data_IF_230012516170
#
_entry.id   IF_230012516170
#
_cell.length_a   1.000
_cell.length_b   1.000
_cell.length_c   1.000
_cell.angle_alpha   90.00
_cell.angle_beta   90.00
_cell.angle_gamma   90.00
#
_symmetry.space_group_name_H-M   'P 1'
#
loop_
_entity.id
_entity.type
_entity.pdbx_description
1 polymer ?
#
# COMPACT_ATOMS: atom_id res chain seq x y z
N UNK A 1 -17.45 -30.64 13.21
CA UNK A 1 -18.91 -30.93 12.24
C UNK A 1 -18.93 -30.12 11.11
N UNK A 2 -18.76 -30.95 10.07
CA UNK A 2 -18.11 -30.97 8.73
C UNK A 2 -19.37 -30.38 8.13
N UNK A 3 -19.77 -29.48 6.96
CA UNK A 3 -20.88 -29.36 6.46
C UNK A 3 -20.90 -29.75 5.20
N UNK A 4 -22.15 -30.60 4.67
CA UNK A 4 -21.57 -30.96 3.50
C UNK A 4 -21.36 -30.30 2.03
N UNK A 5 -21.16 -28.63 2.36
CA UNK A 5 -20.40 -27.80 1.44
C UNK A 5 -18.84 -27.95 1.23
N UNK A 6 -18.59 -27.92 2.80
CA UNK A 6 -17.07 -28.22 2.60
C UNK A 6 -16.55 -29.32 1.58
N UNK A 7 -17.42 -30.59 2.21
CA UNK A 7 -16.49 -31.96 1.64
C UNK A 7 -16.70 -31.74 -0.24
N UNK A 8 -17.86 -30.87 -0.43
CA UNK A 8 -17.81 -30.65 -2.22
C UNK A 8 -16.76 -29.93 -2.53
N UNK A 9 -16.58 -28.74 -1.98
CA UNK A 9 -15.42 -27.92 -1.94
C UNK A 9 -14.58 -28.42 -2.40
N UNK A 10 -13.89 -29.54 -1.47
CA UNK A 10 -12.20 -30.43 -1.18
C UNK A 10 -12.89 -31.68 -2.55
N UNK A 11 -14.03 -32.21 -2.98
CA UNK A 11 -13.84 -33.01 -3.67
C UNK A 11 -13.60 -32.28 -5.25
N UNK A 12 -14.02 -30.70 -5.32
CA UNK A 12 -13.95 -29.96 -6.22
C UNK A 12 -12.37 -29.82 -6.78
N UNK A 13 -11.54 -29.61 -5.20
CA UNK A 13 -9.97 -29.00 -5.35
C UNK A 13 -8.91 -30.16 -5.51
N UNK A 14 -9.63 -31.54 -5.26
CA UNK A 14 -9.02 -32.55 -5.72
C UNK A 14 -9.02 -32.76 -6.69
N UNK A 15 -10.48 -32.94 -7.43
CA UNK A 15 -10.18 -33.21 -9.13
C UNK A 15 -9.36 -32.16 -9.78
N UNK A 16 -9.42 -30.94 -9.55
CA UNK A 16 -8.80 -29.98 -10.42
C UNK A 16 -7.34 -30.15 -10.28
N UNK A 17 -6.64 -30.64 -9.61
CA UNK A 17 -5.38 -31.10 -9.10
C UNK A 17 -4.33 -30.15 -8.24
N UNK A 18 -5.07 -29.08 -7.58
CA UNK A 18 -5.26 -27.83 -6.75
C UNK A 18 -4.61 -28.49 -5.57
N UNK A 19 -4.88 -29.13 -4.87
CA UNK A 19 -4.30 -30.10 -3.76
C UNK A 19 -4.78 -31.61 -4.06
N UNK A 20 -3.03 -31.65 -3.63
CA UNK A 20 -2.68 -33.38 -3.82
C UNK A 20 -3.23 -33.79 -2.22
N UNK A 21 -3.66 -35.04 -2.00
CA UNK A 21 -4.30 -35.87 -1.26
C UNK A 21 -3.08 -35.70 0.18
N UNK A 22 -1.83 -35.73 -0.11
CA UNK A 22 -0.95 -35.84 0.66
C UNK A 22 -0.49 -34.65 1.48
N UNK A 23 -1.05 -33.43 1.47
CA UNK A 23 -0.97 -31.97 1.98
C UNK A 23 -2.12 -31.83 2.79
N UNK A 24 -3.38 -32.48 2.43
CA UNK A 24 -4.03 -33.17 3.42
C UNK A 24 -4.13 -33.71 4.42
N UNK A 25 -3.20 -34.75 4.29
CA UNK A 25 -2.96 -35.76 5.80
C UNK A 25 -1.46 -34.99 6.16
N UNK A 26 -0.75 -34.10 6.19
CA UNK A 26 0.19 -33.90 6.91
C UNK A 26 -0.57 -32.50 7.70
N UNK A 27 -1.71 -31.79 7.39
CA UNK A 27 -2.07 -31.11 7.55
C UNK A 27 -3.17 -31.31 8.90
N UNK A 28 -3.35 -32.73 8.97
CA UNK A 28 -4.03 -33.46 9.49
C UNK A 28 -3.82 -34.09 10.91
N UNK A 29 -2.29 -34.45 10.49
CA UNK A 29 -0.98 -34.61 11.28
C UNK A 29 -0.30 -33.62 12.10
N UNK A 30 -0.62 -32.57 11.87
CA UNK A 30 -0.17 -31.35 12.42
C UNK A 30 -1.06 -30.85 13.73
N UNK A 31 -2.16 -30.90 13.04
CA UNK A 31 -3.49 -30.83 14.14
C UNK A 31 -3.67 -31.71 15.00
N UNK A 32 -3.45 -32.56 15.05
CA UNK A 32 -3.82 -33.96 16.02
C UNK A 32 -2.57 -33.80 16.94
N UNK A 33 -1.38 -33.69 16.48
CA UNK A 33 -0.14 -33.34 17.59
C UNK A 33 -0.44 -32.16 18.42
N UNK A 34 -0.92 -31.07 18.14
CA UNK A 34 -1.07 -30.03 18.68
C UNK A 34 -2.21 -29.79 19.78
N UNK A 35 -3.24 -30.90 19.64
CA UNK A 35 -3.72 -30.79 20.57
C UNK A 35 -4.19 -31.58 21.21
N UNK A 36 -2.69 -32.27 21.28
CA UNK A 36 -2.57 -33.61 22.06
C UNK A 36 -1.30 -32.76 22.98
N UNK A 37 -0.91 -32.19 22.58
CA UNK A 37 0.54 -31.07 23.49
C UNK A 37 -0.14 -29.66 24.18
N UNK A 38 -1.63 -29.04 23.65
CA UNK A 38 -2.26 -27.47 24.38
C UNK A 38 -3.00 -28.45 25.14
N UNK A 39 -3.50 -29.58 25.91
CA UNK A 39 -5.28 -29.66 26.80
C UNK A 39 -4.45 -30.27 28.01
N UNK A 40 -3.10 -29.52 28.65
CA UNK A 40 -2.69 -29.45 29.85
C UNK A 40 -4.03 -28.89 30.51
N UNK A 41 -4.96 -29.28 31.32
CA UNK A 41 -5.79 -29.16 32.36
C UNK A 41 -4.87 -28.26 33.46
N UNK A 42 -4.87 -26.65 33.48
CA UNK A 42 -4.73 -26.20 34.19
C UNK A 42 -4.68 -26.95 35.99
N UNK A 43 -3.77 -27.15 36.55
CA UNK A 43 -3.65 -28.22 37.99
C UNK A 43 -4.56 -27.62 39.25
N UNK A 44 -5.54 -28.26 39.79
CA UNK A 44 -6.27 -27.69 40.46
C UNK A 44 -6.02 -26.97 41.41
N UNK A 45 -4.77 -26.79 41.60
CA UNK A 45 -4.04 -25.76 42.58
C UNK A 45 -3.84 -24.38 42.00
N UNK A 46 -3.88 -24.12 41.23
CA UNK A 46 -3.89 -23.06 40.39
C UNK A 46 -5.19 -21.88 40.65
N UNK A 47 -6.43 -22.78 40.86
CA UNK A 47 -7.93 -22.14 41.29
C UNK A 47 -7.66 -21.81 42.67
N UNK A 48 -7.22 -22.33 43.53
CA UNK A 48 -7.34 -22.25 44.59
C UNK A 48 -6.27 -21.05 44.89
N UNK A 49 -5.29 -20.72 43.94
CA UNK A 49 -3.89 -19.60 44.67
C UNK A 49 -4.87 -18.80 44.17
N UNK A 50 -5.28 -18.77 42.77
CA UNK A 50 -6.38 -17.35 42.41
C UNK A 50 -6.93 -16.86 43.28
N UNK A 51 -8.18 -17.92 43.98
CA UNK A 51 -8.71 -17.07 44.72
C UNK A 51 -8.48 -17.28 46.32
N UNK A 52 -7.69 -17.00 46.54
CA UNK A 52 -6.49 -17.08 47.83
C UNK A 52 -6.24 -15.43 47.51
N UNK A 53 -5.60 -15.20 46.16
CA UNK A 53 -4.83 -13.52 46.05
C UNK A 53 -6.56 -12.68 45.92
N UNK A 54 -7.20 -13.31 45.22
CA UNK A 54 -8.69 -12.43 45.23
C UNK A 54 -9.13 -12.20 46.70
N UNK A 55 -9.44 -12.95 47.78
CA UNK A 55 -9.30 -13.39 49.14
C UNK A 55 -8.79 -11.84 49.67
N UNK A 56 -7.37 -11.89 49.54
CA UNK A 56 -6.08 -11.35 49.74
C UNK A 56 -6.22 -9.93 49.41
N UNK A 57 -6.82 -9.57 48.26
CA UNK A 57 -6.88 -8.31 48.20
C UNK A 57 -8.62 -7.74 48.35
N UNK A 58 -9.90 -8.91 48.31
CA UNK A 58 -10.98 -7.97 48.92
C UNK A 58 -10.91 -7.59 50.20
N UNK A 59 -10.28 -8.16 51.14
CA UNK A 59 -9.76 -7.88 52.98
C UNK A 59 -8.91 -6.18 52.73
N UNK A 60 -8.26 -6.00 51.79
CA UNK A 60 -7.30 -4.96 51.84
C UNK A 60 -8.36 -3.62 51.76
N UNK A 61 -9.32 -3.98 50.84
CA UNK A 61 -10.27 -2.56 50.19
C UNK A 61 -11.59 -2.34 51.14
N UNK A 62 -11.61 -3.10 52.61
CA UNK A 62 -12.81 -2.44 53.38
C UNK A 62 -12.39 -1.24 54.66
N UNK A 63 -10.92 -1.44 55.00
CA UNK A 63 -10.36 -0.39 56.26
C UNK A 63 -10.20 0.93 55.85
N UNK A 64 -11.01 1.32 54.73
CA UNK A 64 -10.54 3.11 54.73
C UNK A 64 -11.21 3.66 55.58
N UNK A 65 -10.49 4.03 57.23
CA UNK A 65 -10.74 5.14 58.14
C UNK A 65 -11.39 6.03 57.55
N UNK A 66 -12.28 6.42 57.06
CA UNK A 66 -12.89 8.19 56.60
C UNK A 66 -12.39 8.86 58.23
N UNK A 67 -11.16 9.78 58.01
CA UNK A 67 -11.20 10.57 58.73
C UNK A 67 -11.89 11.58 57.73
N UNK A 68 -12.50 12.44 58.65
CA UNK A 68 -13.36 13.28 58.47
C UNK A 68 -12.54 14.66 57.75
N UNK A 69 -12.34 14.68 56.51
CA UNK A 69 -11.70 15.48 56.33
C UNK A 69 -12.74 16.86 56.02
N UNK A 70 -12.46 18.15 55.97
CA UNK A 70 -13.37 18.85 56.22
C UNK A 70 -13.67 18.89 54.31
N UNK A 71 -14.59 18.40 53.86
CA UNK A 71 -14.60 17.82 52.23
C UNK A 71 -14.98 19.92 51.64
N UNK A 72 -15.28 20.71 52.48
CA UNK A 72 -15.29 22.46 52.25
C UNK A 72 -14.45 22.79 51.23
N UNK A 73 -13.46 22.68 52.24
CA UNK A 73 -12.10 22.88 51.99
C UNK A 73 -11.62 22.47 50.87
N UNK A 74 -11.58 21.04 50.50
CA UNK A 74 -10.48 20.11 49.69
C UNK A 74 -11.81 20.18 48.49
N UNK A 75 -12.86 20.81 48.36
CA UNK A 75 -14.14 21.06 46.94
C UNK A 75 -13.40 22.04 46.30
N UNK A 76 -13.26 23.59 47.45
CA UNK A 76 -12.85 24.88 46.66
C UNK A 76 -11.23 24.41 46.48
N UNK A 77 -10.40 23.61 46.50
CA UNK A 77 -8.90 24.06 46.50
C UNK A 77 -8.95 22.74 44.97
N UNK A 78 -9.98 21.95 44.57
CA UNK A 78 -10.14 20.88 43.81
C UNK A 78 -10.66 21.53 42.80
N UNK A 79 -11.81 22.66 42.85
CA UNK A 79 -12.00 23.61 41.92
C UNK A 79 -11.54 24.66 41.30
N UNK A 80 -10.41 25.31 42.43
CA UNK A 80 -9.40 26.10 41.61
C UNK A 80 -8.27 25.46 40.80
N UNK A 81 -7.97 24.09 41.01
CA UNK A 81 -6.93 23.24 40.22
C UNK A 81 -7.82 22.85 39.08
N UNK A 82 -9.18 22.28 39.07
CA UNK A 82 -9.72 22.02 38.07
C UNK A 82 -9.84 23.49 36.90
N UNK A 83 -10.32 24.35 37.51
CA UNK A 83 -10.44 25.65 36.26
C UNK A 83 -8.86 26.49 36.16
N UNK A 84 -7.84 26.37 37.05
CA UNK A 84 -6.67 26.11 36.47
C UNK A 84 -5.88 25.39 35.38
N UNK A 85 -6.14 23.92 35.80
CA UNK A 85 -5.71 23.29 34.89
C UNK A 85 -6.65 22.83 33.35
N UNK A 86 -8.02 23.42 33.60
CA UNK A 86 -8.21 23.47 32.11
C UNK A 86 -8.07 24.82 31.46
N UNK A 87 -7.52 25.89 32.00
CA UNK A 87 -7.25 27.36 31.66
C UNK A 87 -6.34 26.92 30.92
N UNK A 88 -4.82 26.62 31.45
CA UNK A 88 -3.93 26.30 31.27
C UNK A 88 -4.24 25.10 30.44
N UNK A 89 -4.66 24.14 30.37
CA UNK A 89 -5.34 23.07 29.14
C UNK A 89 -5.70 23.98 27.90
N UNK A 90 -6.24 24.86 28.12
CA UNK A 90 -6.98 25.47 26.89
C UNK A 90 -5.96 26.65 26.32
N UNK A 91 -5.30 27.51 27.26
CA UNK A 91 -4.27 28.02 26.53
C UNK A 91 -3.30 26.93 25.51
N UNK A 92 -3.37 26.24 26.18
CA UNK A 92 -2.01 24.97 25.23
C UNK A 92 -2.80 24.09 24.35
N UNK A 93 -4.01 23.71 24.55
CA UNK A 93 -4.70 23.54 22.89
C UNK A 93 -4.78 24.47 21.75
N UNK A 94 -4.71 25.39 22.01
CA UNK A 94 -4.73 27.06 20.94
C UNK A 94 -3.48 26.62 20.69
N UNK A 95 -2.23 26.40 20.73
CA UNK A 95 -1.02 25.68 20.46
C UNK A 95 -0.73 24.84 19.91
N UNK A 96 -1.49 23.53 19.96
CA UNK A 96 -1.53 22.55 19.90
C UNK A 96 -2.10 22.22 18.13
N UNK A 97 -2.74 23.53 17.46
CA UNK A 97 -2.39 23.41 15.52
C UNK A 97 -1.65 23.39 15.50
N UNK A 98 -0.49 22.51 16.00
CA UNK A 98 0.90 21.74 15.15
C UNK A 98 0.14 21.38 13.37
N UNK A 99 0.41 21.77 12.90
CA UNK A 99 -0.88 22.17 11.63
C UNK A 99 -0.83 20.79 11.28
N UNK A 100 -2.42 20.00 11.31
CA UNK A 100 -2.19 18.77 10.53
C UNK A 100 -1.70 18.68 9.28
N UNK A 101 -1.38 19.65 8.56
CA UNK A 101 -1.25 19.95 7.53
C UNK A 101 0.81 19.46 7.25
N UNK A 102 1.48 20.16 8.11
CA UNK A 102 2.69 19.74 8.74
C UNK A 102 2.84 18.78 8.61
N UNK A 103 2.29 17.99 9.66
CA UNK A 103 2.26 16.60 9.63
C UNK A 103 2.61 15.90 8.74
N UNK A 104 1.35 15.72 7.27
CA UNK A 104 0.83 15.25 6.45
C UNK A 104 1.72 15.92 5.51
N UNK A 105 2.69 17.17 5.24
CA UNK A 105 3.85 16.98 4.71
C UNK A 105 4.89 16.03 4.81
N UNK A 106 5.67 16.09 5.89
CA UNK A 106 6.83 15.42 6.41
C UNK A 106 6.71 14.06 6.01
N UNK A 107 5.20 13.17 6.57
CA UNK A 107 4.79 12.02 5.77
C UNK A 107 4.72 12.01 4.31
N UNK A 108 4.46 12.61 3.72
CA UNK A 108 4.39 12.51 2.02
C UNK A 108 5.65 12.69 1.12
N UNK A 109 7.11 13.62 2.14
CA UNK A 109 8.14 13.79 1.98
C UNK A 109 8.95 12.55 2.29
N UNK A 110 8.75 12.24 3.16
CA UNK A 110 9.06 10.54 3.69
C UNK A 110 8.76 9.43 2.76
N UNK A 111 7.68 9.48 2.15
CA UNK A 111 6.87 8.51 1.40
C UNK A 111 8.07 8.73 -0.04
N UNK A 112 8.01 10.06 -0.43
CA UNK A 112 8.48 9.96 -1.77
C UNK A 112 10.29 9.47 -1.48
N UNK A 113 10.99 10.35 -0.37
CA UNK A 113 12.00 9.82 -0.47
C UNK A 113 12.57 7.76 -0.75
N UNK A 114 11.34 7.75 0.20
CA UNK A 114 11.34 5.77 0.27
C UNK A 114 10.92 5.26 -1.36
N UNK A 115 9.77 5.71 -2.14
CA UNK A 115 10.26 5.59 -3.19
C UNK A 115 11.26 5.86 -4.58
N UNK A 116 12.06 6.98 -4.31
CA UNK A 116 12.82 6.99 -5.08
C UNK A 116 14.41 5.98 -4.36
N UNK A 117 14.58 6.01 -3.31
CA UNK A 117 15.65 4.93 -3.15
C UNK A 117 15.46 3.89 -3.52
N UNK A 118 14.23 3.18 -3.53
CA UNK A 118 13.51 2.00 -4.04
C UNK A 118 13.70 1.84 -5.42
N UNK A 119 13.49 2.93 -6.48
CA UNK A 119 13.71 3.20 -8.07
C UNK A 119 15.28 3.30 -8.23
N UNK A 120 16.02 3.50 -7.39
CA UNK A 120 17.04 3.00 -7.21
C UNK A 120 17.74 1.64 -7.51
N UNK A 121 17.05 0.93 -6.88
CA UNK A 121 17.24 -0.80 -6.46
C UNK A 121 17.91 -1.63 -7.67
N UNK A 122 18.93 -2.27 -7.50
CA UNK A 122 19.18 -3.65 -8.76
C UNK A 122 18.23 -4.34 -9.05
N UNK A 123 17.40 -4.78 -8.59
CA UNK A 123 16.94 -5.71 -8.16
C UNK A 123 15.02 -4.79 -8.88
N UNK A 124 14.70 -5.91 -10.28
CA UNK A 124 13.78 -5.14 -10.88
C UNK A 124 12.24 -5.44 -9.92
N UNK A 125 11.96 -6.21 -9.24
CA UNK A 125 11.24 -6.13 -8.66
C UNK A 125 10.47 -5.11 -7.39
N UNK A 126 11.67 -4.44 -6.89
CA UNK A 126 12.17 -3.90 -6.24
C UNK A 126 11.59 -2.39 -7.21
N UNK A 127 12.09 -2.30 -7.80
CA UNK A 127 11.56 -1.05 -8.69
C UNK A 127 10.20 -0.91 -9.37
N UNK A 128 9.79 -2.50 -9.54
CA UNK A 128 8.33 -2.24 -9.75
C UNK A 128 7.40 -2.06 -8.17
N UNK A 129 7.27 -2.51 -7.22
CA UNK A 129 6.89 -2.23 -6.23
C UNK A 129 7.24 -0.75 -6.23
N UNK A 130 8.21 0.20 -5.68
CA UNK A 130 8.33 1.35 -6.22
C UNK A 130 7.39 2.42 -7.11
N UNK A 131 7.37 1.77 -8.56
CA UNK A 131 6.20 2.20 -8.95
C UNK A 131 4.77 2.33 -8.34
N UNK A 132 4.49 1.07 -8.21
CA UNK A 132 3.15 0.80 -7.86
C UNK A 132 2.93 1.84 -6.86
N UNK A 133 3.57 1.87 -5.59
CA UNK A 133 3.85 2.95 -4.42
C UNK A 133 3.11 4.56 -4.91
N UNK A 134 3.22 4.89 -5.91
CA UNK A 134 3.22 5.92 -6.60
C UNK A 134 2.09 6.69 -7.11
N UNK A 135 1.05 5.44 -7.13
CA UNK A 135 -0.70 5.25 -7.75
C UNK A 135 -1.55 5.45 -6.34
N UNK A 136 -0.68 5.40 -4.75
CA UNK A 136 -1.71 5.47 -3.69
C UNK A 136 -1.01 6.61 -3.09
N UNK A 137 -0.61 7.51 -3.84
CA UNK A 137 -0.62 8.90 -3.34
C UNK A 137 -1.48 9.79 -4.28
N UNK A 138 -1.76 10.74 -2.98
CA UNK A 138 -2.90 11.62 -3.36
C UNK A 138 -2.79 12.49 -4.94
N UNK A 139 -1.15 13.33 -4.04
CA UNK A 139 -0.87 13.79 -5.79
C UNK A 139 0.40 13.40 -5.87
N UNK A 140 1.69 13.50 -7.14
CA UNK A 140 2.75 13.03 -7.11
C UNK A 140 3.69 14.37 -7.39
N UNK A 141 4.61 14.54 -6.84
CA UNK A 141 5.07 15.77 -6.53
C UNK A 141 6.12 16.13 -8.06
N UNK A 142 6.74 17.20 -8.71
CA UNK A 142 7.79 17.03 -9.79
C UNK A 142 8.72 16.31 -9.76
N UNK A 143 9.14 16.08 -8.04
CA UNK A 143 10.71 14.87 -8.20
C UNK A 143 10.24 13.32 -8.66
N UNK A 144 9.33 12.87 -7.71
CA UNK A 144 8.46 11.72 -8.50
C UNK A 144 8.10 11.92 -10.33
N UNK A 145 7.44 12.91 -10.95
CA UNK A 145 7.52 12.54 -12.10
C UNK A 145 8.56 12.80 -12.89
N UNK A 146 10.05 13.20 -12.57
CA UNK A 146 11.01 13.39 -12.82
C UNK A 146 11.29 11.62 -13.05
N UNK A 147 11.18 11.59 -12.24
CA UNK A 147 11.69 10.14 -11.89
C UNK A 147 11.52 8.99 -12.81
N UNK A 148 10.14 8.92 -12.58
CA UNK A 148 9.18 8.45 -13.50
C UNK A 148 9.73 8.45 -14.79
N UNK A 149 9.22 9.69 -15.40
CA UNK A 149 10.26 9.54 -16.82
C UNK A 149 11.37 9.19 -17.01
N UNK A 150 12.79 9.36 -15.96
CA UNK A 150 14.18 8.79 -16.20
C UNK A 150 13.96 7.62 -15.94
N UNK A 151 13.31 6.91 -15.36
CA UNK A 151 12.86 5.61 -15.29
C UNK A 151 12.42 5.04 -16.87
N UNK A 152 11.33 5.71 -17.43
CA UNK A 152 10.83 5.34 -18.65
C UNK A 152 11.60 5.21 -19.85
N UNK A 153 13.12 6.06 -19.91
CA UNK A 153 14.19 5.64 -20.53
C UNK A 153 15.21 5.32 -20.39
N UNK A 154 15.50 4.92 -19.08
CA UNK A 154 16.76 4.49 -18.65
C UNK A 154 16.97 2.81 -17.73
N UNK A 155 15.56 2.73 -17.47
CA UNK A 155 15.51 1.36 -16.48
C UNK A 155 15.86 -0.16 -17.31
N UNK A 156 16.31 -1.17 -17.28
CA UNK A 156 17.19 -2.01 -17.86
C UNK A 156 16.07 -3.04 -18.44
N UNK A 157 14.90 -2.70 -17.30
CA UNK A 157 13.28 -3.61 -17.44
C UNK A 157 12.45 -3.18 -18.41
N UNK A 158 12.07 -3.39 -19.58
CA UNK A 158 10.78 -3.21 -20.20
C UNK A 158 9.33 -3.24 -19.42
N UNK A 159 9.33 -4.19 -18.37
CA UNK A 159 8.47 -4.19 -17.62
C UNK A 159 8.11 -2.65 -16.60
N UNK A 160 9.31 -2.58 -16.23
CA UNK A 160 9.52 -1.47 -15.11
C UNK A 160 9.34 -0.14 -15.62
N UNK A 161 9.84 -0.13 -17.74
CA UNK A 161 9.50 1.24 -18.08
C UNK A 161 7.40 1.40 -18.34
N UNK A 162 7.14 0.18 -18.75
CA UNK A 162 5.62 -0.26 -18.88
C UNK A 162 4.89 0.07 -17.70
N UNK A 163 5.16 -0.09 -16.38
CA UNK A 163 4.22 0.02 -15.07
C UNK A 163 5.07 1.79 -15.11
N UNK A 164 6.02 1.98 -14.85
CA UNK A 164 6.11 3.80 -14.86
C UNK A 164 5.45 4.63 -16.03
N UNK A 165 5.17 4.23 -17.48
CA UNK A 165 3.86 5.27 -18.11
C UNK A 165 2.50 4.83 -17.65
N UNK A 166 1.99 3.53 -17.19
CA UNK A 166 1.18 3.41 -16.81
C UNK A 166 0.58 4.32 -15.34
N UNK A 167 1.54 4.49 -14.54
CA UNK A 167 1.84 5.62 -13.34
C UNK A 167 1.64 6.43 -13.47
N UNK A 168 2.04 7.27 -15.11
CA UNK A 168 2.07 8.52 -15.02
C UNK A 168 0.70 8.98 -15.58
N UNK A 169 -0.44 8.11 -16.04
CA UNK A 169 -1.43 8.20 -17.27
C UNK A 169 -2.42 9.42 -16.30
N UNK A 170 -2.78 9.27 -15.04
CA UNK A 170 -2.99 9.94 -13.95
C UNK A 170 -2.97 11.30 -13.94
N UNK A 171 -1.89 11.68 -14.59
CA UNK A 171 -1.65 12.76 -14.19
C UNK A 171 -1.11 13.53 -15.97
N UNK A 172 -1.68 13.11 -17.02
CA UNK A 172 -1.40 13.32 -18.30
C UNK A 172 -2.26 14.69 -18.87
N UNK A 173 -2.50 15.42 -17.43
CA UNK A 173 -3.18 17.24 -18.19
C UNK A 173 -1.94 17.72 -17.41
N UNK A 174 -0.89 17.00 -16.84
CA UNK A 174 0.29 17.62 -17.15
C UNK A 174 1.17 18.12 -17.81
N UNK A 175 1.28 19.30 -18.35
CA UNK A 175 2.14 19.29 -19.21
C UNK A 175 3.65 18.81 -19.54
N UNK A 176 4.77 18.92 -18.42
CA UNK A 176 5.82 18.14 -18.34
C UNK A 176 5.61 16.42 -18.46
N UNK A 177 4.30 15.97 -17.62
CA UNK A 177 3.80 14.46 -18.49
C UNK A 177 3.48 14.19 -19.72
N UNK A 178 2.79 15.18 -20.56
CA UNK A 178 2.71 14.79 -22.02
C UNK A 178 4.00 14.81 -22.73
N UNK A 179 4.64 16.08 -22.71
CA UNK A 179 5.69 16.32 -23.51
C UNK A 179 6.37 15.37 -23.04
N UNK A 180 6.89 15.34 -21.68
CA UNK A 180 8.45 13.70 -21.21
C UNK A 180 7.28 12.15 -21.52
N UNK A 181 6.17 12.35 -21.89
CA UNK A 181 6.02 10.82 -22.54
C UNK A 181 6.48 10.28 -23.84
N UNK A 182 5.93 12.06 -24.54
CA UNK A 182 5.95 12.68 -26.35
C UNK A 182 7.81 11.92 -26.39
N UNK A 183 8.31 12.70 -25.74
CA UNK A 183 10.04 12.67 -25.81
C UNK A 183 10.50 10.93 -25.60
N UNK A 184 10.21 9.92 -24.81
CA UNK A 184 10.56 9.07 -24.63
C UNK A 184 10.26 7.83 -25.92
N UNK A 185 9.20 8.40 -27.14
CA UNK A 185 9.70 7.47 -28.16
C UNK A 185 10.31 7.38 -28.78
N UNK A 186 10.98 8.22 -29.01
CA UNK A 186 12.15 7.91 -29.93
C UNK A 186 13.28 7.04 -29.15
N UNK A 187 13.34 7.09 -28.03
CA UNK A 187 14.49 6.33 -26.71
C UNK A 187 13.85 4.88 -27.11
N UNK A 188 12.82 4.57 -26.98
CA UNK A 188 12.21 3.02 -27.02
C UNK A 188 12.74 2.41 -28.07
N UNK A 189 13.00 0.93 -27.92
CA UNK A 189 13.59 -0.12 -28.95
C UNK A 189 12.35 -0.91 -28.41
N UNK A 190 11.61 -1.44 -27.03
CA UNK A 190 11.33 -2.62 -27.15
C UNK A 190 9.46 -2.26 -28.41
N UNK A 191 9.17 -3.06 -28.56
CA UNK A 191 8.25 -2.78 -29.36
C UNK A 191 6.93 -2.62 -28.34
N UNK A 192 6.75 -3.73 -27.55
CA UNK A 192 5.90 -3.68 -25.80
C UNK A 192 6.08 -2.27 -25.42
N UNK A 193 6.96 -1.74 -24.88
CA UNK A 193 7.03 -0.11 -24.80
C UNK A 193 6.46 0.88 -25.45
N UNK A 194 6.29 1.07 -27.04
CA UNK A 194 5.53 1.35 -27.66
C UNK A 194 4.52 1.33 -27.63
N UNK A 195 4.17 0.16 -27.50
CA UNK A 195 2.71 -0.18 -27.03
C UNK A 195 1.57 0.53 -25.97
N UNK A 196 2.87 0.12 -25.47
CA UNK A 196 2.33 0.97 -23.95
C UNK A 196 2.23 2.68 -23.70
N UNK A 197 3.27 3.19 -24.65
CA UNK A 197 3.02 4.44 -24.73
C UNK A 197 1.91 5.15 -25.46
N UNK A 198 1.58 4.52 -26.61
CA UNK A 198 0.68 4.73 -27.65
C UNK A 198 -0.42 4.68 -26.86
N UNK A 199 -0.60 3.74 -25.58
CA UNK A 199 -2.07 3.41 -25.21
C UNK A 199 -2.43 4.44 -24.16
N UNK A 200 -0.95 5.05 -23.33
CA UNK A 200 -1.27 5.83 -22.66
C UNK A 200 -1.36 7.68 -23.41
N UNK A 201 -0.78 7.86 -24.22
CA UNK A 201 -0.66 9.21 -25.14
C UNK A 201 -2.29 9.52 -25.60
N UNK A 202 -2.96 8.09 -25.74
CA UNK A 202 -4.30 7.88 -26.18
C UNK A 202 -5.72 8.70 -25.27
N UNK A 203 -5.28 7.94 -23.81
CA UNK A 203 -5.79 7.89 -22.92
C UNK A 203 -5.90 9.31 -22.60
N UNK A 204 -4.51 10.15 -22.43
CA UNK A 204 -4.54 11.41 -22.26
C UNK A 204 -4.64 12.46 -23.05
N UNK A 205 -5.07 12.24 -24.74
CA UNK A 205 -5.54 12.61 -25.86
C UNK A 205 -4.63 13.39 -26.36
N UNK A 206 -3.07 12.81 -26.31
CA UNK A 206 -2.11 13.20 -26.86
C UNK A 206 -1.95 13.09 -28.61
N UNK A 207 -2.93 12.91 -28.94
CA UNK A 207 -3.08 12.17 -30.40
C UNK A 207 -1.99 13.07 -31.35
N UNK A 208 -1.53 13.73 -31.25
CA UNK A 208 -0.35 14.80 -32.17
C UNK A 208 0.72 13.81 -32.20
N UNK A 209 1.14 12.82 -31.39
CA UNK A 209 1.75 12.10 -31.16
C UNK A 209 2.52 10.92 -32.20
N UNK A 210 1.74 10.96 -33.25
CA UNK A 210 1.50 9.81 -33.99
C UNK A 210 2.81 9.78 -35.40
N UNK A 211 3.47 10.91 -35.86
CA UNK A 211 4.53 11.11 -36.66
C UNK A 211 5.37 10.33 -35.66
N UNK A 212 5.74 10.75 -34.15
CA UNK A 212 7.13 10.24 -33.13
C UNK A 212 6.91 8.59 -33.58
N UNK A 213 6.05 8.58 -33.49
CA UNK A 213 5.81 7.00 -33.62
C UNK A 213 6.54 6.16 -35.09
N UNK A 214 5.81 7.06 -36.38
CA UNK A 214 6.03 6.46 -37.46
C UNK A 214 7.51 6.73 -37.86
N UNK A 215 8.28 7.64 -37.18
CA UNK A 215 9.75 7.60 -37.26
C UNK A 215 10.27 6.89 -36.13
N UNK A 216 9.94 6.09 -35.30
CA UNK A 216 10.54 5.29 -34.87
C UNK A 216 10.63 4.05 -35.09
N UNK A 217 9.29 3.74 -35.70
CA UNK A 217 9.12 2.60 -36.21
C UNK A 217 9.90 2.19 -37.42
N UNK A 218 10.09 3.20 -38.61
CA UNK A 218 11.06 2.92 -39.52
C UNK A 218 12.14 2.76 -39.34
N UNK A 219 12.69 2.70 -37.95
CA UNK A 219 13.96 3.09 -37.92
C UNK A 219 14.58 1.41 -36.86
N UNK A 220 13.70 1.02 -35.76
CA UNK A 220 13.94 -0.26 -35.19
C UNK A 220 13.32 -1.25 -35.34
N UNK A 221 12.11 -1.43 -36.13
CA UNK A 221 11.50 -2.84 -36.28
C UNK A 221 11.87 -3.16 -37.90
N UNK A 222 11.56 -4.15 -38.24
CA UNK A 222 11.90 -5.14 -39.46
C UNK A 222 10.79 -4.39 -40.79
N UNK A 223 10.62 -4.17 -41.43
CA UNK A 223 9.35 -3.64 -42.39
C UNK A 223 8.07 -4.44 -42.01
N UNK A 224 8.18 -5.89 -41.96
CA UNK A 224 7.14 -6.97 -41.95
C UNK A 224 6.34 -6.76 -40.55
N UNK A 225 6.84 -6.36 -39.21
CA UNK A 225 6.50 -6.04 -38.28
C UNK A 225 5.95 -4.70 -38.45
N UNK A 226 6.78 -3.91 -39.03
CA UNK A 226 6.32 -1.77 -38.65
C UNK A 226 4.85 -2.04 -39.29
N UNK A 227 4.78 -2.63 -40.33
CA UNK A 227 3.67 -2.94 -40.91
C UNK A 227 1.88 -3.39 -39.98
N UNK A 228 2.21 -4.05 -39.21
CA UNK A 228 1.35 -5.03 -38.34
C UNK A 228 1.16 -4.03 -36.87
N UNK A 229 2.35 -3.49 -36.69
CA UNK A 229 2.31 -2.69 -35.65
C UNK A 229 1.81 -1.46 -35.92
N UNK A 230 2.22 -0.55 -36.98
CA UNK A 230 1.19 0.54 -37.86
C UNK A 230 -0.42 0.86 -37.76
N UNK A 231 -0.57 -1.01 -38.16
CA UNK A 231 -2.32 -0.95 -38.16
C UNK A 231 -2.74 -1.33 -36.82
N UNK A 232 -1.81 -1.29 -36.16
CA UNK A 232 -2.35 -2.06 -34.19
C UNK A 232 -2.37 -0.87 -33.95
N UNK A 233 -0.95 -0.34 -33.50
CA UNK A 233 -1.25 1.08 -33.69
C UNK A 233 -2.23 2.05 -34.13
N UNK A 234 -2.82 2.07 -35.08
CA UNK A 234 -3.72 2.80 -35.90
C UNK A 234 -4.82 2.21 -35.48
N UNK A 235 -5.26 1.16 -35.09
CA UNK A 235 -6.29 1.20 -33.93
C UNK A 235 -6.32 1.73 -33.17
N UNK A 236 -5.90 1.40 -31.92
CA UNK A 236 -5.37 1.65 -30.81
C UNK A 236 -5.42 3.14 -30.87
N UNK A 237 -4.96 4.00 -31.53
CA UNK A 237 -5.19 5.35 -31.63
C UNK A 237 -6.94 5.92 -32.45
N UNK A 238 -7.87 4.93 -33.05
CA UNK A 238 -8.85 5.21 -33.80
C UNK A 238 -9.69 4.68 -32.94
N UNK A 239 -9.81 3.85 -32.31
CA UNK A 239 -10.85 3.04 -32.07
C UNK A 239 -11.79 3.38 -30.64
N UNK A 240 -11.69 4.43 -30.59
CA UNK A 240 -12.51 5.27 -29.41
C UNK A 240 -12.97 7.01 -29.56
N UNK A 241 -12.82 7.50 -30.25
CA UNK A 241 -13.21 8.61 -31.66
C UNK A 241 -14.57 8.38 -31.74
#
# INVERSE_FOLDING_TARGET
MSTKEDDRILEELIASGRLELEDFEEINHLSRNLVDHLLIDPPNSMDDRFYQMLAKNNQKATKRSARLFNFKTLALVASFLLLLGFFAGYLLHRQNSISKSELVSQLNELKEEVVISKLDNKSTSSRLQAVGLTQNLPEVSHKITEALLMTINNDPSDNVRIASIEALIPYGQLETVRSGLINAIPQQKSPLVLISLAEALQKIGAVQSVDQFKNQLNKEIPPSLSDAFEKDLKSVLTDKL
#
